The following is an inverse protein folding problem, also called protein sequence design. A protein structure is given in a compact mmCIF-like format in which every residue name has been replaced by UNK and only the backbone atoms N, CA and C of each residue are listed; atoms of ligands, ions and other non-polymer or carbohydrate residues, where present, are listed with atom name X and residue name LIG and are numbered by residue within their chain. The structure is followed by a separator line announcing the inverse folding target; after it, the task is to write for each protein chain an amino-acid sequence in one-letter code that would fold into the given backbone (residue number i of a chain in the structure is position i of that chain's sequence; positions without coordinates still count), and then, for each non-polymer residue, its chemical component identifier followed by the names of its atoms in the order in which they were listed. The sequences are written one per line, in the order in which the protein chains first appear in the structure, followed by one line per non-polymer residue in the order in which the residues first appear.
data_IF_474025323541
#
_entry.id   IF_474025323541
#
_cell.length_a   1.000
_cell.length_b   1.000
_cell.length_c   1.000
_cell.angle_alpha   90.00
_cell.angle_beta   90.00
_cell.angle_gamma   90.00
#
_symmetry.space_group_name_H-M   'P 1'
#
loop_
_entity.id
_entity.type
_entity.pdbx_description
1 polymer ?
#
# COMPACT_ATOMS: atom_id res chain seq x y z
N UNK A 1 -10.28 -3.77 -2.67
CA UNK A 1 -8.62 -4.39 -3.26
C UNK A 1 -8.38 -5.26 -2.39
N UNK A 2 -8.05 -5.38 -1.13
CA UNK A 2 -7.33 -6.58 -0.22
C UNK A 2 -7.70 -8.04 -0.67
N UNK A 3 -9.73 -8.12 -0.27
CA UNK A 3 -9.74 -9.08 -0.19
C UNK A 3 -10.04 -9.81 -1.65
N UNK A 4 -9.90 -9.28 -2.95
CA UNK A 4 -9.42 -9.59 -4.33
C UNK A 4 -8.24 -9.76 -4.79
N UNK A 5 -7.60 -9.12 -4.34
CA UNK A 5 -5.99 -9.43 -3.96
C UNK A 5 -5.66 -10.85 -3.55
N UNK A 6 -6.02 -11.17 -2.68
CA UNK A 6 -5.60 -12.41 -1.95
C UNK A 6 -6.31 -13.97 -2.80
N UNK A 7 -7.40 -13.40 -4.34
CA UNK A 7 -7.68 -14.51 -4.87
C UNK A 7 -6.77 -14.36 -6.37
N UNK A 8 -5.89 -13.48 -6.50
CA UNK A 8 -5.28 -13.72 -8.29
C UNK A 8 -3.91 -14.21 -7.54
N UNK A 9 -3.83 -14.14 -8.91
CA UNK A 9 -2.20 -14.75 -9.14
C UNK A 9 -1.12 -13.65 -9.07
N UNK A 10 0.05 -13.61 -8.90
CA UNK A 10 1.01 -12.39 -9.08
C UNK A 10 0.98 -11.66 -10.30
N UNK A 11 0.56 -12.16 -11.25
CA UNK A 11 0.86 -11.65 -12.82
C UNK A 11 -0.52 -10.78 -12.74
N UNK A 12 -2.12 -11.91 -12.35
CA UNK A 12 -3.25 -10.66 -12.44
C UNK A 12 -2.96 -9.80 -10.70
N UNK A 13 -2.35 -9.90 -10.17
CA UNK A 13 -2.49 -8.73 -9.32
C UNK A 13 -1.78 -7.62 -9.90
N UNK A 14 -0.55 -7.83 -10.47
CA UNK A 14 0.43 -6.85 -10.76
C UNK A 14 -0.83 -5.85 -11.84
N UNK A 15 -1.02 -7.04 -13.14
CA UNK A 15 -1.94 -6.33 -13.82
C UNK A 15 -3.59 -5.53 -14.05
N UNK A 16 -4.05 -6.15 -12.66
CA UNK A 16 -5.67 -6.13 -12.33
C UNK A 16 -6.06 -5.08 -11.30
N UNK A 17 -4.63 -5.26 -10.40
CA UNK A 17 -5.46 -4.33 -8.98
C UNK A 17 -4.35 -3.51 -8.92
N UNK A 18 -2.65 -3.37 -9.02
CA UNK A 18 -2.12 -2.77 -9.17
C UNK A 18 -2.35 -0.59 -9.74
N UNK A 19 -2.49 -0.80 -11.01
CA UNK A 19 -2.79 0.36 -11.66
C UNK A 19 -4.15 1.20 -10.68
N UNK A 20 -4.49 0.60 -9.87
CA UNK A 20 -5.96 1.30 -9.81
C UNK A 20 -5.72 1.06 -7.49
N UNK A 21 -4.44 0.35 -7.41
CA UNK A 21 -4.33 0.56 -5.80
C UNK A 21 -3.18 1.88 -5.99
N UNK A 22 -2.09 1.89 -7.39
CA UNK A 22 -1.46 3.17 -7.51
C UNK A 22 -2.21 4.42 -7.51
N UNK A 23 -3.40 4.72 -8.16
CA UNK A 23 -4.35 5.71 -8.59
C UNK A 23 -4.98 5.64 -7.11
N UNK A 24 -5.27 5.12 -6.03
CA UNK A 24 -6.00 5.49 -4.93
C UNK A 24 -4.87 6.11 -4.16
N UNK A 25 -3.69 5.18 -4.14
CA UNK A 25 -2.66 6.24 -3.61
C UNK A 25 -1.95 7.68 -3.41
N UNK A 26 -2.85 8.04 -4.74
CA UNK A 26 -2.05 9.61 -5.05
C UNK A 26 -3.86 10.17 -5.29
N UNK A 27 -4.65 9.69 -4.96
CA UNK A 27 -6.26 10.11 -5.44
C UNK A 27 -6.04 11.55 -4.71
N UNK A 28 -6.71 12.22 -5.68
CA UNK A 28 -7.17 13.79 -4.91
C UNK A 28 -7.58 14.01 -3.70
N UNK A 29 -8.32 12.95 -3.70
CA UNK A 29 -9.17 13.18 -1.90
C UNK A 29 -8.43 12.46 -1.03
N UNK A 30 -7.83 13.12 -0.21
CA UNK A 30 -7.03 12.74 0.80
C UNK A 30 -7.49 11.55 1.84
N UNK A 31 -9.20 11.25 1.78
CA UNK A 31 -9.79 10.16 2.76
C UNK A 31 -9.47 9.13 1.40
N UNK A 32 -9.31 9.08 0.37
CA UNK A 32 -9.07 7.47 -0.34
C UNK A 32 -7.44 7.15 0.03
N UNK A 33 -6.61 8.40 0.13
CA UNK A 33 -4.77 8.23 0.05
C UNK A 33 -5.05 7.61 1.56
N UNK A 34 -5.74 8.09 2.82
CA UNK A 34 -5.62 8.22 4.01
C UNK A 34 -6.68 6.38 4.37
N UNK A 35 -7.34 6.14 3.45
CA UNK A 35 -7.91 4.57 3.28
C UNK A 35 -6.54 3.54 3.26
N UNK A 36 -6.17 4.22 2.03
CA UNK A 36 -4.42 3.18 1.26
C UNK A 36 -3.74 3.09 2.63
N UNK A 37 -3.42 3.97 3.08
CA UNK A 37 -2.37 4.42 4.57
C UNK A 37 -2.89 3.06 5.45
N UNK A 38 -4.45 3.29 6.22
CA UNK A 38 -4.68 2.18 6.68
C UNK A 38 -4.83 1.10 6.94
N UNK A 39 -5.37 0.76 5.69
CA UNK A 39 -5.00 -0.90 5.22
C UNK A 39 -3.96 -0.80 4.96
N UNK A 40 -2.58 -0.61 5.02
CA UNK A 40 -1.42 -0.53 4.40
C UNK A 40 -1.00 -2.26 4.30
N UNK A 41 -0.41 -2.64 5.44
CA UNK A 41 0.03 -3.62 5.91
C UNK A 41 -0.85 -5.37 5.57
N UNK A 42 -1.98 -4.49 5.23
CA UNK A 42 -3.13 -5.61 4.78
C UNK A 42 -2.71 -6.17 3.29
N UNK A 43 -2.55 -4.93 2.62
CA UNK A 43 -2.37 -4.86 1.55
C UNK A 43 -1.31 -5.31 0.85
N UNK A 44 0.13 -5.09 1.74
CA UNK A 44 1.49 -5.35 1.80
C UNK A 44 1.53 -7.39 1.57
N UNK A 45 0.66 -8.07 2.63
CA UNK A 45 0.43 -9.11 2.71
C UNK A 45 -0.30 -9.86 1.55
N UNK A 46 -1.43 -8.79 1.21
CA UNK A 46 -1.88 -9.56 0.22
C UNK A 46 -1.04 -9.60 -1.59
N UNK A 47 -0.31 -8.60 -1.51
CA UNK A 47 0.40 -8.13 -3.08
C UNK A 47 1.63 -9.16 -2.68
N UNK A 48 2.29 -9.46 -1.84
CA UNK A 48 3.31 -10.67 -1.51
C UNK A 48 4.42 -9.23 -1.64
N UNK A 49 5.99 -10.08 -1.47
CA UNK A 49 6.96 -9.62 -1.33
C UNK A 49 7.50 -8.61 -3.04
N UNK A 50 7.64 -9.38 -3.56
CA UNK A 50 7.84 -8.47 -5.00
C UNK A 50 7.40 -7.24 -4.95
N UNK A 51 5.96 -7.57 -5.43
CA UNK A 51 5.04 -6.16 -5.82
C UNK A 51 5.45 -5.24 -3.92
N UNK A 52 5.56 -5.39 -3.32
CA UNK A 52 5.85 -4.99 -2.02
C UNK A 52 7.15 -3.81 -1.97
N UNK A 53 7.96 -4.88 -2.35
CA UNK A 53 9.43 -3.70 -2.54
C UNK A 53 9.45 -3.11 -3.78
N UNK A 54 8.92 -3.11 -4.87
CA UNK A 54 9.10 -2.49 -6.47
C UNK A 54 7.78 -1.27 -6.24
N UNK A 55 6.28 -1.71 -5.64
CA UNK A 55 5.51 -0.62 -6.14
C UNK A 55 5.19 -0.10 -4.51
N UNK A 56 4.82 -1.44 -3.75
CA UNK A 56 4.45 -0.42 -2.49
C UNK A 56 5.12 0.49 -1.26
N UNK A 57 6.30 0.00 -1.25
CA UNK A 57 7.55 0.68 -0.61
C UNK A 57 7.90 1.79 -1.13
N UNK A 58 7.67 2.91 -2.57
CA UNK A 58 7.56 3.96 -2.98
C UNK A 58 6.50 4.54 -2.44
N UNK A 59 5.31 4.02 -3.17
CA UNK A 59 3.69 4.82 -2.69
C UNK A 59 3.95 5.04 -0.83
N UNK A 60 3.99 4.25 -0.25
CA UNK A 60 4.31 4.23 1.34
C UNK A 60 4.92 5.63 2.07
N UNK A 61 6.51 5.54 1.31
CA UNK A 61 7.53 6.87 1.51
C UNK A 61 6.38 8.19 0.86
N UNK A 62 5.87 8.25 -0.10
CA UNK A 62 4.46 9.37 -0.55
C UNK A 62 3.39 10.21 0.65
N UNK A 63 2.68 8.47 0.87
CA UNK A 63 1.82 8.79 1.82
C UNK A 63 2.51 9.31 3.42
N UNK A 64 3.29 8.90 4.35
CA UNK A 64 4.45 9.99 5.00
C UNK A 64 4.57 11.04 4.67
N UNK A 65 5.02 11.05 3.59
CA UNK A 65 5.38 13.00 3.71
C UNK A 65 3.93 13.60 2.61
N UNK A 66 2.80 12.95 2.98
CA UNK A 66 1.23 13.85 2.29
C UNK A 66 1.36 14.89 3.23
N UNK A 67 0.60 15.87 2.38
CA UNK A 67 0.17 17.16 2.61
C UNK A 67 -0.60 16.91 3.56
N UNK A 68 -1.39 16.16 3.95
CA UNK A 68 -2.87 16.05 4.95
C UNK A 68 -2.13 15.07 6.24
N UNK A 69 -1.88 15.87 7.57
CA UNK A 69 -2.01 15.33 8.78
C UNK A 69 -2.28 13.87 9.09
N UNK A 70 -3.48 13.79 9.04
CA UNK A 70 -4.41 12.33 9.11
C UNK A 70 -3.73 11.35 8.02
N UNK A 71 -3.34 11.62 6.84
CA UNK A 71 -2.77 10.80 6.37
C UNK A 71 -1.36 10.27 6.43
N UNK A 72 -0.60 11.28 6.87
CA UNK A 72 1.30 10.74 7.68
C UNK A 72 0.69 10.04 8.44
N UNK A 73 -0.64 10.37 9.53
CA UNK A 73 -0.58 10.34 11.02
C UNK A 73 -0.70 8.71 10.50
N UNK A 74 -1.97 8.02 9.92
CA UNK A 74 -2.28 6.86 9.61
C UNK A 74 -1.03 6.06 8.87
N UNK A 75 -0.22 6.53 7.91
CA UNK A 75 1.12 5.93 7.58
C UNK A 75 1.95 5.58 8.36
N UNK A 76 2.34 6.83 9.38
CA UNK A 76 3.48 6.46 10.47
C UNK A 76 2.93 5.02 11.74
N UNK A 77 1.73 5.03 11.37
CA UNK A 77 0.93 4.22 12.58
C UNK A 77 1.57 2.48 12.23
N UNK A 78 2.00 2.79 10.73
CA UNK A 78 1.90 1.33 9.86
C UNK A 78 3.69 0.73 9.46
N UNK A 79 4.03 2.05 10.06
CA UNK A 79 5.65 2.04 9.79
C UNK A 79 6.45 0.49 10.85
N UNK A 80 6.18 -0.16 11.89
CA UNK A 80 6.10 -0.93 12.39
C UNK A 80 6.37 -2.42 11.60
N UNK A 81 4.85 -2.03 11.13
CA UNK A 81 4.69 -3.60 10.73
C UNK A 81 5.02 -3.69 9.31
N UNK A 82 5.03 -2.78 8.86
CA UNK A 82 5.65 -2.58 7.46
C UNK A 82 6.95 -3.48 7.36
N UNK A 83 7.64 -2.42 8.13
CA UNK A 83 9.28 -3.40 8.21
C UNK A 83 9.39 -4.34 8.59
N UNK A 84 8.35 -5.21 9.84
CA UNK A 84 8.80 -6.44 10.17
C UNK A 84 8.06 -7.46 9.52
N UNK A 85 7.25 -6.79 8.29
CA UNK A 85 7.11 -7.77 7.54
C UNK A 85 7.84 -7.54 6.19
N UNK A 86 9.54 -6.77 5.91
CA UNK A 86 10.06 -6.83 4.88
C UNK A 86 10.67 -8.28 4.47
N UNK A 87 10.94 -8.73 3.10
CA UNK A 87 11.27 -10.16 3.07
C UNK A 87 12.74 -9.67 3.44
N UNK A 88 13.46 -10.61 4.76
CA UNK A 88 14.92 -10.55 4.77
C UNK A 88 15.46 -10.95 3.82
N UNK A 89 16.92 -10.81 2.88
CA UNK A 89 17.57 -10.92 1.97
C UNK A 89 18.00 -12.12 2.57
#
# INVERSE_FOLDING_TARGET
CVSIAQLLSQDDLEALVMPTLRQAAEDKSWRVRYMVADKFSELQRAVGPKITLNDLIPAFQNLLKDCEAEVRAAAAHKVKELCENLPIE
#
